data_IF_080215676118
#
_entry.id   IF_080215676118
#
_cell.length_a   1.000
_cell.length_b   1.000
_cell.length_c   1.000
_cell.angle_alpha   90.00
_cell.angle_beta   90.00
_cell.angle_gamma   90.00
#
_symmetry.space_group_name_H-M   'P 1'
#
loop_
_entity.id
_entity.type
_entity.pdbx_description
1 polymer ?
#
# COMPACT_ATOMS: atom_id res chain seq x y z
N UNK A 1 -12.84 4.57 0.56
CA UNK A 1 -11.62 4.19 -0.12
C UNK A 1 -10.60 5.59 -0.29
N UNK A 2 -9.66 4.89 0.64
CA UNK A 2 -8.67 6.08 -0.24
C UNK A 2 -7.66 5.74 -1.49
N UNK A 3 -7.69 7.04 -2.04
CA UNK A 3 -6.99 7.01 -3.50
C UNK A 3 -5.49 8.11 -2.62
N UNK A 4 -4.68 7.57 -4.16
CA UNK A 4 -3.50 8.31 -3.90
C UNK A 4 -4.40 9.59 -4.49
N UNK A 5 -3.49 10.87 -4.07
CA UNK A 5 -3.84 12.30 -4.81
C UNK A 5 -2.37 12.52 -5.50
N UNK A 6 -2.20 12.85 -6.82
CA UNK A 6 -1.27 13.17 -7.24
C UNK A 6 -1.53 15.14 -7.19
N UNK A 7 -1.89 15.45 -6.85
CA UNK A 7 -1.77 16.67 -7.10
C UNK A 7 -0.57 17.58 -5.87
N UNK A 8 -0.66 15.96 -4.69
CA UNK A 8 0.03 16.63 -3.38
C UNK A 8 1.44 17.07 -3.11
N UNK A 9 1.82 16.37 -4.77
CA UNK A 9 3.17 17.54 -5.43
C UNK A 9 3.36 18.79 -5.99
N UNK A 10 2.24 19.63 -6.38
CA UNK A 10 2.00 20.73 -6.41
C UNK A 10 1.00 20.81 -8.09
N UNK A 11 0.45 21.94 -8.06
CA UNK A 11 -0.49 21.91 -9.96
C UNK A 11 0.83 22.03 -10.84
N UNK A 12 1.73 22.79 -10.53
CA UNK A 12 2.38 23.15 -11.77
C UNK A 12 3.75 21.99 -10.96
N UNK A 13 4.05 21.09 -11.97
CA UNK A 13 5.20 20.46 -11.84
C UNK A 13 6.76 21.36 -12.65
N UNK A 14 7.98 21.48 -12.02
CA UNK A 14 8.55 21.38 -13.44
C UNK A 14 9.14 20.33 -13.44
N UNK A 15 9.56 20.38 -15.24
CA UNK A 15 9.96 19.12 -16.22
C UNK A 15 10.99 18.21 -15.42
N UNK A 16 11.61 18.19 -14.38
CA UNK A 16 12.12 17.71 -13.50
C UNK A 16 11.26 16.88 -12.41
N UNK A 17 10.43 17.64 -11.91
CA UNK A 17 9.71 16.67 -11.32
C UNK A 17 8.62 15.85 -11.48
N UNK A 18 8.15 16.38 -13.33
CA UNK A 18 7.50 15.35 -13.87
C UNK A 18 8.14 14.16 -14.03
N UNK A 19 9.70 14.24 -14.49
CA UNK A 19 9.85 12.96 -14.89
C UNK A 19 9.99 12.09 -13.68
N UNK A 20 10.65 12.90 -12.50
CA UNK A 20 10.79 11.84 -11.26
C UNK A 20 9.55 11.32 -10.56
N UNK A 21 8.22 11.84 -10.99
CA UNK A 21 7.33 11.22 -10.60
C UNK A 21 6.36 9.97 -11.93
N UNK A 22 7.13 10.18 -12.61
CA UNK A 22 7.15 8.95 -13.58
C UNK A 22 7.58 7.78 -13.16
N UNK A 23 9.12 7.67 -12.41
CA UNK A 23 9.65 7.02 -12.04
C UNK A 23 9.47 6.27 -10.77
N UNK A 24 8.69 6.55 -9.84
CA UNK A 24 7.76 6.54 -8.69
C UNK A 24 6.43 5.43 -8.73
N UNK A 25 6.90 4.51 -7.83
CA UNK A 25 6.27 3.47 -8.46
C UNK A 25 4.14 3.98 -7.49
N UNK A 26 3.47 3.37 -7.78
CA UNK A 26 2.27 3.74 -7.49
C UNK A 26 2.00 3.20 -6.04
N UNK A 27 3.09 2.37 -5.48
CA UNK A 27 2.80 2.65 -4.15
C UNK A 27 3.16 3.55 -3.05
N UNK A 28 4.83 4.49 -3.43
CA UNK A 28 5.03 5.62 -3.51
C UNK A 28 3.98 6.55 -3.59
N UNK A 29 3.34 6.76 -4.74
CA UNK A 29 2.53 8.01 -4.85
C UNK A 29 1.40 7.97 -3.19
N UNK A 30 1.05 6.64 -3.17
CA UNK A 30 0.01 6.48 -2.19
C UNK A 30 0.26 6.67 -1.17
N UNK A 31 1.50 5.85 -0.60
CA UNK A 31 1.88 6.15 0.79
C UNK A 31 2.68 7.85 0.73
N UNK A 32 2.91 8.66 -0.23
CA UNK A 32 3.11 9.94 0.42
C UNK A 32 1.20 10.67 0.45
N UNK A 33 0.76 10.43 -0.42
CA UNK A 33 -0.70 10.97 -0.28
C UNK A 33 -1.35 10.55 1.08
N UNK A 34 -1.06 9.34 1.52
CA UNK A 34 -1.58 8.67 2.72
C UNK A 34 -0.63 9.33 3.86
N UNK A 35 0.34 9.44 3.79
CA UNK A 35 1.56 10.12 4.70
C UNK A 35 0.68 11.25 4.81
N UNK A 36 0.74 12.34 3.90
CA UNK A 36 0.00 14.32 3.79
C UNK A 36 -1.24 14.30 4.80
N UNK A 37 -2.46 13.27 4.29
CA UNK A 37 -3.64 13.01 4.32
C UNK A 37 -3.10 12.74 6.03
N UNK A 38 -2.88 12.13 6.43
CA UNK A 38 -2.30 11.60 7.90
C UNK A 38 -1.81 13.33 8.94
N UNK A 39 -1.12 13.67 8.18
CA UNK A 39 -0.33 14.72 9.23
C UNK A 39 -1.26 15.88 9.46
N UNK A 40 -2.84 16.13 9.67
CA UNK A 40 -3.51 16.49 10.23
C UNK A 40 -4.01 15.85 10.99
N UNK A 41 -4.60 15.86 12.13
CA UNK A 41 -4.91 15.40 13.41
C UNK A 41 -6.44 15.02 13.14
N UNK A 42 -7.18 16.31 12.86
CA UNK A 42 -8.81 15.88 12.23
C UNK A 42 -9.22 14.79 11.00
N UNK A 43 -8.02 14.26 10.29
CA UNK A 43 -8.18 13.27 9.38
C UNK A 43 -9.00 12.50 9.51
N UNK A 44 -10.45 11.62 8.95
CA UNK A 44 -11.46 10.94 9.17
C UNK A 44 -10.67 9.52 8.74
N UNK A 45 -9.53 9.40 9.00
CA UNK A 45 -8.78 8.00 8.39
C UNK A 45 -7.49 7.71 9.70
N UNK A 46 -7.75 8.78 10.80
CA UNK A 46 -7.11 8.05 11.96
C UNK A 46 -7.75 6.99 12.81
N UNK A 47 -9.03 6.68 12.85
CA UNK A 47 -9.82 5.90 13.67
C UNK A 47 -9.45 4.98 12.48
N UNK A 48 -9.06 4.62 11.09
CA UNK A 48 -8.81 3.67 9.95
C UNK A 48 -7.14 3.38 10.45
N UNK A 49 -6.36 4.09 10.74
CA UNK A 49 -5.17 3.75 11.59
C UNK A 49 -5.16 3.06 12.80
N UNK A 50 -6.03 3.63 13.47
CA UNK A 50 -5.64 2.73 14.74
C UNK A 50 -6.26 0.90 14.88
N UNK A 51 -6.44 0.18 13.40
CA UNK A 51 -6.61 -0.64 13.22
C UNK A 51 -5.54 -1.23 12.34
N UNK A 52 -4.40 -0.44 12.27
CA UNK A 52 -3.37 -1.32 11.47
C UNK A 52 -2.04 -1.74 12.25
N UNK A 53 -1.32 -2.68 11.68
CA UNK A 53 -0.58 -3.45 12.33
C UNK A 53 0.70 -2.41 12.94
N UNK A 54 1.21 -2.86 13.62
CA UNK A 54 2.65 -1.71 13.91
C UNK A 54 3.44 -1.55 13.38
N UNK A 55 4.77 -1.32 12.88
CA UNK A 55 5.47 -1.15 12.69
C UNK A 55 6.46 -2.91 13.41
N UNK A 56 6.62 -3.20 14.08
CA UNK A 56 7.02 -4.40 14.66
C UNK A 56 6.45 -5.51 13.83
N UNK A 57 5.02 -5.22 13.51
CA UNK A 57 4.67 -6.83 12.79
C UNK A 57 5.35 -6.79 11.71
N UNK A 58 5.53 -5.68 11.12
CA UNK A 58 6.64 -5.93 9.59
C UNK A 58 7.67 -6.16 9.45
N UNK A 59 8.50 -5.63 10.96
CA UNK A 59 9.81 -6.19 11.08
C UNK A 59 10.17 -7.62 10.95
N UNK A 60 8.94 -8.56 11.81
CA UNK A 60 9.23 -9.90 12.07
C UNK A 60 8.29 -10.76 10.85
N UNK A 61 7.76 -10.00 9.75
CA UNK A 61 6.88 -10.82 8.86
C UNK A 61 7.05 -10.34 7.58
N UNK A 62 7.99 -9.37 7.27
CA UNK A 62 8.09 -8.63 5.64
C UNK A 62 9.55 -9.16 5.43
N UNK A 63 10.16 -9.31 4.70
CA UNK A 63 11.39 -10.37 4.26
C UNK A 63 12.31 -8.32 3.97
N UNK A 64 11.89 -7.76 3.13
CA UNK A 64 12.52 -6.25 3.01
C UNK A 64 13.27 -5.72 4.60
N UNK A 65 12.21 -5.91 5.67
CA UNK A 65 12.73 -5.21 6.76
C UNK A 65 13.65 -6.29 8.01
N UNK A 66 13.95 -6.89 7.04
CA UNK A 66 14.89 -8.40 8.01
C UNK A 66 16.41 -7.81 7.57
N UNK A 67 16.98 -8.13 8.70
CA UNK A 67 18.72 -8.39 8.68
C UNK A 67 19.20 -8.86 7.33
N UNK A 68 20.05 -8.78 7.06
CA UNK A 68 20.66 -9.34 5.40
C UNK A 68 20.98 -10.86 6.16
N UNK A 69 21.59 -11.28 7.20
CA UNK A 69 21.68 -12.74 7.61
C UNK A 69 20.68 -13.26 7.50
N UNK A 70 19.49 -13.03 8.38
CA UNK A 70 18.13 -13.58 7.86
C UNK A 70 17.34 -13.68 6.52
N UNK A 71 17.79 -12.44 5.87
CA UNK A 71 17.18 -12.77 4.02
C UNK A 71 17.75 -13.21 3.43
N UNK A 72 19.31 -13.63 3.31
CA UNK A 72 20.14 -14.30 2.58
C UNK A 72 19.67 -15.83 3.12
N UNK A 73 18.80 -16.43 4.40
CA UNK A 73 18.49 -17.70 4.29
C UNK A 73 17.15 -17.84 3.73
N UNK A 74 16.73 -16.92 3.24
CA UNK A 74 15.41 -17.21 1.97
C UNK A 74 16.01 -18.33 0.94
N UNK A 75 14.62 -19.19 0.72
CA UNK A 75 14.42 -20.14 -0.39
C UNK A 75 15.21 -19.13 -1.78
N UNK A 76 16.30 -19.72 -2.92
CA UNK A 76 16.90 -18.83 -3.72
C UNK A 76 16.12 -18.61 -4.59
N UNK A 77 14.20 -19.15 -4.76
CA UNK A 77 13.05 -18.46 -5.49
C UNK A 77 12.96 -17.14 -4.85
N UNK A 78 13.17 -16.66 -3.92
CA UNK A 78 12.76 -15.23 -3.24
C UNK A 78 13.95 -14.22 -2.65
N UNK A 79 15.09 -14.51 -3.29
CA UNK A 79 16.01 -13.83 -3.46
C UNK A 79 15.87 -12.44 -4.58
N UNK A 80 15.71 -13.11 -5.84
CA UNK A 80 15.07 -11.87 -7.10
C UNK A 80 14.15 -11.28 -6.89
N UNK A 81 12.89 -11.35 -5.94
CA UNK A 81 11.69 -10.55 -5.62
C UNK A 81 12.41 -9.76 -5.06
N UNK A 82 13.11 -10.45 -3.88
CA UNK A 82 13.32 -9.37 -2.44
C UNK A 82 14.11 -8.53 -2.85
N UNK A 83 15.06 -8.62 -3.61
CA UNK A 83 15.96 -7.57 -4.32
C UNK A 83 15.58 -6.65 -4.99
N UNK A 84 14.86 -6.67 -5.96
CA UNK A 84 13.49 -5.91 -6.99
C UNK A 84 12.88 -5.16 -5.71
N UNK A 85 12.37 -5.64 -4.86
CA UNK A 85 11.51 -4.89 -3.85
C UNK A 85 12.56 -3.87 -2.96
N UNK A 86 13.42 -4.08 -2.39
CA UNK A 86 14.51 -3.23 -2.37
C UNK A 86 15.05 -2.21 -3.27
N UNK A 87 15.55 -2.77 -3.88
CA UNK A 87 15.69 -1.28 -5.28
C UNK A 87 14.37 -0.41 -5.47
N UNK A 88 13.07 -1.28 -5.24
CA UNK A 88 12.15 -0.55 -5.57
C UNK A 88 11.59 1.05 -4.56
N UNK A 89 12.04 0.35 -3.30
CA UNK A 89 11.77 1.06 -2.39
C UNK A 89 12.95 2.19 -1.57
N UNK A 90 14.17 2.05 -2.43
CA UNK A 90 15.30 3.06 -2.81
C UNK A 90 14.76 4.19 -3.94
N UNK A 91 14.67 3.43 -4.74
CA UNK A 91 14.01 4.35 -5.58
C UNK A 91 12.86 5.12 -5.42
N UNK A 92 11.33 4.67 -4.65
CA UNK A 92 10.68 5.44 -3.96
C UNK A 92 10.89 6.56 -2.75
N UNK A 93 12.01 5.89 -2.32
CA UNK A 93 12.45 6.97 -1.14
C UNK A 93 13.10 7.94 -1.49
N UNK A 94 13.85 8.13 -2.59
CA UNK A 94 14.83 9.03 -3.37
C UNK A 94 13.14 10.01 -4.05
N UNK A 95 12.03 9.55 -4.55
CA UNK A 95 11.09 10.87 -5.10
C UNK A 95 10.34 11.00 -3.72
N UNK A 96 10.58 10.33 -3.00
CA UNK A 96 9.83 11.23 -1.37
C UNK A 96 10.37 12.67 -0.93
N UNK A 97 11.81 11.83 -1.07
CA UNK A 97 12.87 12.91 -0.62
C UNK A 97 13.04 14.06 -1.36
N UNK A 98 12.72 14.25 -2.65
CA UNK A 98 12.30 15.05 -3.54
C UNK A 98 11.08 16.24 -3.62
N UNK A 99 9.96 15.21 -3.02
CA UNK A 99 8.85 15.20 -2.90
C UNK A 99 8.43 16.27 -1.67
N UNK A 100 8.66 15.85 -0.42
CA UNK A 100 8.99 16.96 0.63
C UNK A 100 9.59 17.87 1.06
N UNK A 101 10.65 18.29 -0.65
CA UNK A 101 11.12 19.48 -0.36
C UNK A 101 10.23 20.43 -1.23
N UNK A 102 9.68 20.05 -2.06
CA UNK A 102 8.52 20.78 -3.07
C UNK A 102 7.19 21.13 -1.84
N UNK A 103 6.80 19.55 -1.03
CA UNK A 103 5.78 20.02 -0.11
C UNK A 103 6.20 21.30 0.81
N UNK A 104 7.51 21.43 0.89
CA UNK A 104 7.89 22.23 2.10
C UNK A 104 7.48 21.00 4.14
N UNK A 105 7.47 19.90 3.69
CA UNK A 105 7.67 18.55 5.17
C UNK A 105 8.55 18.34 5.06
N UNK A 106 8.80 17.62 6.38
CA UNK A 106 9.78 16.67 6.83
C UNK A 106 9.33 15.35 7.05
N UNK A 107 9.51 13.84 6.76
CA UNK A 107 9.35 13.03 7.34
C UNK A 107 10.73 12.18 7.47
N UNK A 108 10.72 11.61 8.39
CA UNK A 108 11.64 10.32 8.24
C UNK A 108 11.63 9.27 7.41
N UNK A 109 12.48 8.49 6.82
CA UNK A 109 12.69 7.35 6.42
C UNK A 109 11.80 5.96 6.86
N UNK A 110 11.95 6.08 8.39
CA UNK A 110 11.27 5.37 8.76
C UNK A 110 9.43 5.00 9.16
N UNK A 111 9.10 6.80 8.91
CA UNK A 111 7.66 7.04 8.68
C UNK A 111 7.06 6.17 7.30
N UNK A 112 8.43 6.76 6.52
CA UNK A 112 8.26 6.19 5.14
C UNK A 112 7.76 4.79 4.35
N UNK A 113 8.99 4.27 5.20
CA UNK A 113 8.73 2.61 5.67
C UNK A 113 7.64 2.07 6.30
N UNK A 114 6.79 2.93 7.12
CA UNK A 114 5.73 2.09 7.66
C UNK A 114 4.66 2.26 6.66
N UNK A 115 4.26 3.39 5.66
CA UNK A 115 3.36 3.93 5.21
C UNK A 115 3.38 2.90 3.93
N UNK A 116 4.79 2.56 3.08
CA UNK A 116 4.99 1.73 1.76
C UNK A 116 4.68 0.57 2.60
N UNK A 117 4.96 -0.17 3.73
CA UNK A 117 4.65 -1.26 4.00
C UNK A 117 3.04 -1.70 4.03
N UNK A 118 2.17 -0.33 4.70
CA UNK A 118 0.96 -0.49 4.74
C UNK A 118 0.31 -0.71 3.28
N UNK A 119 0.69 -0.04 2.11
CA UNK A 119 0.34 0.62 0.93
C UNK A 119 0.70 -0.85 0.65
N UNK A 120 1.70 -1.69 0.54
CA UNK A 120 2.41 -2.72 0.19
C UNK A 120 1.71 -3.81 0.06
N UNK A 121 1.40 -4.21 1.78
CA UNK A 121 0.13 -5.00 1.95
C UNK A 121 -1.28 -5.09 1.96
N UNK A 122 -2.25 -4.02 1.86
CA UNK A 122 -3.61 -3.35 1.95
C UNK A 122 -3.48 -2.98 0.49
N UNK A 123 -3.34 -2.54 -0.34
CA UNK A 123 -3.47 -2.18 -1.39
C UNK A 123 -4.59 -2.88 -2.45
N UNK A 124 -5.84 -2.89 -3.16
CA UNK A 124 -6.35 -3.41 -3.98
C UNK A 124 -6.18 -2.91 -5.45
N UNK A 125 -6.15 -3.70 -6.52
CA UNK A 125 -6.44 -3.43 -7.99
C UNK A 125 -7.65 -2.28 -8.15
N UNK A 126 -8.30 -1.39 -8.56
CA UNK A 126 -9.15 -0.41 -9.08
C UNK A 126 -10.00 -0.32 -10.21
N UNK A 127 -8.64 -0.27 -11.01
CA UNK A 127 -8.78 0.03 -12.44
C UNK A 127 -7.60 -0.28 -13.28
N UNK A 128 -8.03 -2.17 -13.36
CA UNK A 128 -7.16 -2.68 -14.22
C UNK A 128 -6.54 -2.21 -15.51
N UNK A 129 -7.14 -1.48 -16.05
CA UNK A 129 -7.75 -1.56 -17.73
C UNK A 129 -7.37 -0.33 -18.14
N UNK A 130 -6.23 0.53 -16.97
CA UNK A 130 -5.79 1.87 -17.50
C UNK A 130 -4.21 1.86 -17.40
N UNK A 131 -3.78 1.15 -16.33
CA UNK A 131 -2.27 1.17 -15.54
C UNK A 131 -1.99 2.65 -15.56
N UNK A 132 -2.89 3.51 -14.93
CA UNK A 132 -2.47 5.09 -15.53
C UNK A 132 -2.51 5.19 -13.36
N UNK A 133 -2.07 6.20 -13.01
CA UNK A 133 -1.98 6.55 -11.53
C UNK A 133 -3.38 6.99 -10.91
N UNK A 134 -3.73 6.09 -9.23
CA UNK A 134 -5.08 5.87 -8.88
C UNK A 134 -5.88 4.58 -9.59
N UNK A 135 -4.96 3.30 -10.00
CA UNK A 135 -5.42 2.54 -10.64
C UNK A 135 -5.37 1.32 -9.09
N UNK A 136 -5.02 1.66 -8.03
CA UNK A 136 -4.15 0.99 -6.82
C UNK A 136 -5.43 2.11 -5.93
N UNK A 137 -6.34 1.43 -4.59
CA UNK A 137 -6.61 1.70 -3.66
C UNK A 137 -6.49 1.27 -2.97
N UNK A 138 -6.74 1.79 -1.05
CA UNK A 138 -6.90 1.57 -0.03
C UNK A 138 -8.64 1.06 0.28
N UNK A 139 -8.62 -0.11 1.18
CA UNK A 139 -10.28 -0.15 1.38
C UNK A 139 -10.30 -0.43 2.58
N UNK A 140 -10.53 0.57 3.53
CA UNK A 140 -10.77 0.11 5.12
C UNK A 140 -12.16 -0.74 5.21
N UNK A 141 -12.10 -1.56 6.26
CA UNK A 141 -12.59 -2.72 6.38
C UNK A 141 -12.59 -4.14 5.69
N UNK A 142 -12.03 -3.89 4.40
CA UNK A 142 -12.29 -5.05 3.32
C UNK A 142 -10.32 -5.15 3.63
N UNK A 143 -9.57 -4.61 3.68
CA UNK A 143 -8.25 -4.44 4.36
C UNK A 143 -7.96 -5.24 5.58
N UNK A 144 -8.80 -5.68 6.49
CA UNK A 144 -8.92 -6.56 7.60
C UNK A 144 -9.03 -7.84 7.49
N UNK A 145 -9.27 -8.13 6.18
CA UNK A 145 -9.48 -9.80 6.11
C UNK A 145 -8.32 -10.40 5.42
N UNK A 146 -8.01 -11.44 6.12
CA UNK A 146 -6.75 -12.32 5.95
C UNK A 146 -7.10 -12.91 4.51
N UNK A 147 -6.36 -13.43 3.69
CA UNK A 147 -6.02 -14.25 2.50
C UNK A 147 -6.75 -15.57 2.69
N UNK A 148 -7.29 -15.73 2.09
CA UNK A 148 -7.74 -17.64 2.26
C UNK A 148 -7.32 -18.42 1.07
N UNK A 149 -6.92 -19.55 1.01
CA UNK A 149 -6.37 -20.48 0.31
C UNK A 149 -7.36 -21.02 -1.00
N UNK A 150 -6.32 -20.65 -2.30
CA UNK A 150 -7.32 -20.95 -3.72
C UNK A 150 -8.54 -21.46 -3.44
N UNK A 151 -10.02 -20.42 -3.79
CA UNK A 151 -11.28 -21.73 -3.77
C UNK A 151 -11.92 -21.13 -3.21
N UNK A 152 -10.98 -20.70 -1.76
CA UNK A 152 -12.07 -20.43 -0.70
C UNK A 152 -11.81 -18.92 -0.06
N UNK A 153 -12.76 -18.00 0.41
CA UNK A 153 -13.14 -17.21 0.87
C UNK A 153 -14.51 -16.16 0.38
N UNK A 154 -14.50 -15.10 0.17
CA UNK A 154 -15.55 -14.15 0.42
C UNK A 154 -14.58 -13.61 -1.07
N UNK A 155 -15.62 -13.11 -2.51
CA UNK A 155 -15.36 -12.91 -3.15
C UNK A 155 -15.21 -10.97 -3.04
N UNK A 156 -14.69 -10.43 -3.75
CA UNK A 156 -14.73 -9.11 -3.82
C UNK A 156 -14.80 -8.38 -5.47
N UNK A 157 -15.73 -7.88 -5.25
CA UNK A 157 -16.31 -7.22 -6.83
C UNK A 157 -16.86 -5.98 -6.77
N UNK A 158 -16.09 -5.23 -8.23
CA UNK A 158 -15.93 -4.05 -7.92
C UNK A 158 -17.65 -3.38 -8.97
N UNK A 159 -18.46 -3.34 -8.19
CA UNK A 159 -19.91 -3.28 -8.67
C UNK A 159 -20.28 -1.34 -8.84
N UNK A 160 -20.23 -1.35 -10.21
CA UNK A 160 -20.84 0.03 -10.98
C UNK A 160 -21.83 0.76 -10.06
N UNK A 161 -21.64 1.74 -9.27
CA UNK A 161 -22.37 2.72 -8.70
C UNK A 161 -22.06 2.35 -7.36
N UNK A 162 -22.14 1.28 -6.62
CA UNK A 162 -21.85 0.45 -5.15
C UNK A 162 -20.57 0.59 -4.77
N UNK A 163 -19.67 0.60 -5.48
CA UNK A 163 -17.99 0.43 -5.24
C UNK A 163 -18.01 -1.51 -5.11
N UNK A 164 -16.73 -1.62 -4.12
CA UNK A 164 -16.39 -2.86 -3.98
C UNK A 164 -17.44 -3.45 -3.16
N UNK A 165 -18.18 -4.55 -3.58
CA UNK A 165 -18.99 -5.32 -2.94
C UNK A 165 -18.96 -7.17 -2.36
N UNK A 166 -18.13 -7.15 -1.29
CA UNK A 166 -17.93 -8.46 -0.56
C UNK A 166 -19.05 -9.37 -0.27
N UNK A 167 -19.09 -10.52 -1.02
CA UNK A 167 -20.10 -11.97 -0.67
C UNK A 167 -19.44 -12.63 -0.35
N UNK A 168 -20.11 -13.20 1.10
CA UNK A 168 -19.62 -14.29 1.22
C UNK A 168 -20.10 -15.42 0.54
N UNK A 169 -19.01 -16.39 -0.24
CA UNK A 169 -18.85 -17.83 -0.77
C UNK A 169 -19.73 -19.27 0.35
N UNK A 170 -19.97 -18.66 1.37
CA UNK A 170 -20.38 -19.96 2.37
C UNK A 170 -20.63 -19.44 3.58
N UNK A 171 -21.14 -20.11 4.64
CA UNK A 171 -21.83 -19.86 5.75
C UNK A 171 -20.26 -20.00 6.45
N UNK A 172 -20.08 -18.28 7.14
CA UNK A 172 -19.72 -18.08 8.11
C UNK A 172 -20.25 -18.45 9.32
N UNK A 173 -20.06 -19.81 10.03
CA UNK A 173 -20.71 -19.88 11.15
C UNK A 173 -20.26 -18.77 12.56
N UNK A 174 -20.63 -18.54 13.73
CA UNK A 174 -20.71 -17.77 14.50
C UNK A 174 -18.78 -17.86 15.11
N UNK A 175 -18.16 -17.28 15.07
CA UNK A 175 -16.76 -16.58 15.49
C UNK A 175 -15.82 -17.83 14.42
N UNK A 176 -16.35 -17.99 13.33
CA UNK A 176 -15.45 -18.37 11.98
C UNK A 176 -14.77 -17.07 11.67
N UNK A 177 -13.43 -17.29 11.04
CA UNK A 177 -13.16 -16.25 10.35
C UNK A 177 -13.18 -15.87 8.75
N UNK A 178 -13.64 -14.71 8.45
CA UNK A 178 -13.51 -14.17 7.17
C UNK A 178 -12.47 -14.38 6.20
N UNK A 179 -12.05 -14.71 5.76
CA UNK A 179 -10.78 -14.49 4.73
C UNK A 179 -11.55 -14.42 3.16
N UNK A 180 -10.23 -13.30 2.57
CA UNK A 180 -10.37 -12.77 1.17
C UNK A 180 -9.88 -13.83 0.12
N UNK A 181 -10.62 -13.98 -0.84
CA UNK A 181 -10.15 -14.93 -2.17
C UNK A 181 -9.40 -13.36 -2.98
N UNK A 182 -8.44 -13.51 -3.21
CA UNK A 182 -8.09 -12.44 -4.46
C UNK A 182 -7.70 -13.63 -5.35
N UNK A 183 -8.00 -12.89 -6.41
CA UNK A 183 -8.21 -13.91 -8.14
C UNK A 183 -6.74 -13.18 -8.48
N UNK A 184 -5.42 -13.83 -9.15
CA UNK A 184 -4.49 -13.38 -9.69
C UNK A 184 -4.92 -12.94 -10.49
#
# INVERSE_FOLDING_TARGET
MFKSNPSIVGKKLSPKSKALLRKASHHAHMALSLMSAMSTPSSSYFLWKSTWPTPGDFTTTLPIFWPHEMADRLPESMQGPLLRQREEFDRDWEFVQEAMQLMKKEWSKREFEYYWAIVNSRSFHFDQKSGKLGAMVLCPFIDYLNHGPTGAGAEVNLVKGKGYVLEAERDYGMLSASFLRFVR
#
